data_IF_765460658794
#
_entry.id   IF_765460658794
#
_cell.length_a   1.000
_cell.length_b   1.000
_cell.length_c   1.000
_cell.angle_alpha   90.00
_cell.angle_beta   90.00
_cell.angle_gamma   90.00
#
_symmetry.space_group_name_H-M   'P 1'
#
loop_
_entity.id
_entity.type
_entity.pdbx_description
1 polymer ?
#
# COMPACT_ATOMS: atom_id res chain seq x y z
N UNK A 1 -3.12 -3.10 -15.39
CA UNK A 1 -2.54 -2.28 -14.17
C UNK A 1 -2.09 -3.73 -13.49
N UNK A 2 -1.63 -3.32 -12.51
CA UNK A 2 -0.98 -4.48 -11.80
C UNK A 2 -1.09 -4.00 -10.39
N UNK A 3 -1.75 -4.76 -9.31
CA UNK A 3 -2.13 -5.05 -8.12
C UNK A 3 -1.92 -6.22 -7.04
N UNK A 4 -1.71 -5.03 -6.08
CA UNK A 4 -1.41 -6.21 -4.60
C UNK A 4 -2.45 -6.46 -3.39
N UNK A 5 -3.18 -7.60 -3.50
CA UNK A 5 -3.35 -7.61 -2.25
C UNK A 5 -3.10 -8.49 -1.25
N UNK A 6 -3.48 -7.95 0.04
CA UNK A 6 -2.82 -8.51 1.29
C UNK A 6 -3.91 -9.47 1.61
N UNK A 7 -4.15 -10.41 1.74
CA UNK A 7 -4.59 -11.39 2.10
C UNK A 7 -5.26 -11.63 4.03
N UNK A 8 -6.17 -11.52 3.90
CA UNK A 8 -6.24 -12.21 5.92
C UNK A 8 -5.61 -13.53 6.02
N UNK A 9 -6.73 -13.81 6.81
CA UNK A 9 -6.15 -15.44 7.53
C UNK A 9 -6.52 -16.12 7.05
N UNK A 10 -7.33 -16.40 5.97
CA UNK A 10 -7.26 -17.29 4.81
C UNK A 10 -7.40 -16.77 3.26
N UNK A 11 -6.51 -17.37 3.30
CA UNK A 11 -5.32 -16.26 1.78
C UNK A 11 -5.96 -16.97 0.60
N UNK A 12 -6.43 -18.65 0.60
CA UNK A 12 -7.18 -19.63 -0.22
C UNK A 12 -8.25 -18.47 -0.60
N UNK A 13 -9.45 -18.10 0.39
CA UNK A 13 -10.66 -17.61 0.36
C UNK A 13 -10.41 -16.73 -0.85
N UNK A 14 -9.33 -15.48 0.11
CA UNK A 14 -9.10 -14.42 -0.60
C UNK A 14 -8.96 -14.55 -1.84
N UNK A 15 -8.35 -15.59 -2.38
CA UNK A 15 -7.38 -15.89 -3.93
C UNK A 15 -8.74 -16.18 -4.70
N UNK A 16 -9.75 -16.92 -4.12
CA UNK A 16 -10.62 -17.78 -4.62
C UNK A 16 -11.61 -16.57 -4.97
N UNK A 17 -11.43 -15.25 -4.03
CA UNK A 17 -12.40 -14.08 -3.96
C UNK A 17 -12.33 -13.14 -5.33
N UNK A 18 -11.00 -13.21 -5.50
CA UNK A 18 -10.21 -12.31 -6.34
C UNK A 18 -10.33 -12.98 -7.93
N UNK A 19 -10.49 -13.95 -7.67
CA UNK A 19 -10.15 -14.75 -8.97
C UNK A 19 -11.65 -14.68 -9.85
N UNK A 20 -12.49 -14.73 -8.68
CA UNK A 20 -14.07 -14.68 -9.53
C UNK A 20 -14.37 -13.40 -9.58
N UNK A 21 -14.20 -12.29 -9.04
CA UNK A 21 -14.77 -11.04 -9.11
C UNK A 21 -13.64 -10.26 -9.96
N UNK A 22 -12.22 -10.33 -10.09
CA UNK A 22 -11.27 -9.80 -11.00
C UNK A 22 -10.42 -10.40 -11.86
N UNK A 23 -9.78 -11.15 -11.31
CA UNK A 23 -8.60 -11.83 -12.69
C UNK A 23 -8.48 -13.20 -12.22
N UNK A 24 -9.24 -13.94 -13.13
CA UNK A 24 -9.20 -15.66 -13.17
C UNK A 24 -7.45 -16.22 -13.15
N UNK A 25 -6.55 -15.07 -13.00
CA UNK A 25 -5.36 -15.32 -13.77
C UNK A 25 -4.26 -14.88 -11.99
N UNK A 26 -4.84 -14.66 -10.77
CA UNK A 26 -4.39 -14.11 -9.87
C UNK A 26 -3.56 -15.25 -9.12
N UNK A 27 -2.70 -14.74 -8.70
CA UNK A 27 -1.86 -15.59 -8.30
C UNK A 27 -1.19 -15.25 -6.54
N UNK A 28 -1.48 -15.89 -5.71
CA UNK A 28 -0.78 -16.13 -4.57
C UNK A 28 1.08 -15.99 -4.86
N UNK A 29 1.73 -15.03 -3.74
CA UNK A 29 3.30 -15.09 -4.50
C UNK A 29 4.00 -14.45 -3.09
N UNK A 30 3.07 -15.15 -1.78
CA UNK A 30 4.07 -15.44 -0.87
C UNK A 30 2.72 -16.06 0.00
N UNK A 31 3.14 -15.95 1.69
CA UNK A 31 2.23 -16.73 2.03
C UNK A 31 0.81 -15.96 2.36
N UNK A 32 0.71 -14.96 2.05
CA UNK A 32 -0.96 -13.90 2.37
C UNK A 32 -0.61 -12.51 1.32
N UNK A 33 -0.15 -12.69 0.04
CA UNK A 33 0.16 -11.97 -0.58
C UNK A 33 -0.89 -12.37 -2.15
N UNK A 34 -1.36 -11.55 -2.89
CA UNK A 34 -1.97 -12.17 -3.89
C UNK A 34 -1.67 -10.80 -4.94
N UNK A 35 -1.05 -11.33 -6.46
CA UNK A 35 -1.00 -10.48 -7.44
C UNK A 35 -1.76 -11.04 -8.41
N UNK A 36 -2.61 -9.58 -8.84
CA UNK A 36 -3.51 -9.62 -10.10
C UNK A 36 -3.44 -8.40 -10.87
N UNK A 37 -4.05 -8.85 -12.30
CA UNK A 37 -4.14 -7.53 -13.23
C UNK A 37 -5.35 -7.26 -13.90
N UNK A 38 -5.70 -6.11 -13.78
CA UNK A 38 -6.99 -5.52 -14.56
C UNK A 38 -6.50 -4.25 -15.33
N UNK A 39 -7.13 -4.20 -16.92
CA UNK A 39 -7.19 -3.40 -17.63
C UNK A 39 -8.08 -2.41 -18.05
N UNK A 40 -9.42 -2.67 -17.66
CA UNK A 40 -10.33 -0.98 -18.38
C UNK A 40 -11.18 -0.50 -16.46
N UNK A 41 -10.75 -0.91 -15.30
CA UNK A 41 -11.53 -1.23 -14.44
C UNK A 41 -10.35 -1.04 -12.88
N UNK A 42 -10.72 -0.43 -11.65
CA UNK A 42 -10.37 -0.45 -10.67
C UNK A 42 -10.60 -1.79 -9.70
N UNK A 43 -9.77 -2.23 -8.77
CA UNK A 43 -10.69 -2.77 -7.58
C UNK A 43 -11.08 -2.00 -6.84
N UNK A 44 -11.91 -2.61 -5.92
CA UNK A 44 -12.75 -1.81 -4.83
C UNK A 44 -12.25 -2.72 -3.19
N UNK A 45 -11.34 -2.26 -2.38
CA UNK A 45 -11.11 -2.91 -1.18
C UNK A 45 -12.60 -4.01 -0.70
N UNK A 46 -13.60 -2.99 -0.43
CA UNK A 46 -14.93 -3.07 0.15
C UNK A 46 -15.80 -4.25 -0.22
N UNK A 47 -15.35 -5.01 -1.58
CA UNK A 47 -16.08 -5.40 -2.35
C UNK A 47 -15.34 -7.21 -1.82
N UNK A 48 -13.91 -6.88 -1.20
CA UNK A 48 -13.48 -7.88 -0.96
C UNK A 48 -13.13 -8.90 0.43
N UNK A 49 -13.93 -8.90 0.71
CA UNK A 49 -14.38 -9.87 1.99
C UNK A 49 -13.12 -10.17 3.14
N UNK A 50 -12.06 -10.62 2.21
CA UNK A 50 -11.10 -11.30 2.96
C UNK A 50 -9.80 -10.69 2.53
N UNK A 51 -9.59 -9.63 1.96
CA UNK A 51 -8.33 -8.73 1.73
C UNK A 51 -8.24 -7.45 2.66
N UNK A 52 -7.24 -7.33 3.32
CA UNK A 52 -6.86 -6.59 4.45
C UNK A 52 -5.97 -5.05 4.10
N UNK A 53 -5.54 -5.42 2.36
CA UNK A 53 -5.11 -3.86 1.86
C UNK A 53 -5.03 -4.67 0.72
N UNK A 54 -5.11 -3.50 0.07
CA UNK A 54 -5.33 -3.62 -1.68
C UNK A 54 -4.15 -2.12 -1.99
N UNK A 55 -3.57 -2.65 -3.20
CA UNK A 55 -2.31 -2.03 -3.79
C UNK A 55 -2.54 -1.61 -5.05
N UNK A 56 -2.13 -0.13 -5.91
CA UNK A 56 -1.74 -0.65 -7.18
C UNK A 56 -0.83 0.03 -7.57
N UNK A 57 -0.06 -0.76 -8.40
CA UNK A 57 1.64 -0.55 -8.65
C UNK A 57 1.67 0.99 -9.61
N UNK A 58 3.01 1.35 -8.87
CA UNK A 58 3.69 2.80 -9.13
C UNK A 58 4.83 2.68 -9.99
N UNK A 59 4.60 2.81 -11.42
CA UNK A 59 6.16 2.17 -12.33
C UNK A 59 7.00 3.12 -11.53
N UNK A 60 7.72 3.04 -11.15
CA UNK A 60 9.00 3.91 -10.94
C UNK A 60 9.54 3.53 -9.73
N UNK A 61 10.75 4.76 -8.84
CA UNK A 61 11.64 3.84 -8.02
C UNK A 61 10.83 5.55 -7.05
N UNK A 62 11.58 5.13 -5.34
CA UNK A 62 10.68 6.27 -4.63
C UNK A 62 11.21 7.51 -4.56
N UNK A 63 12.24 8.20 -5.60
CA UNK A 63 12.10 9.58 -5.94
C UNK A 63 10.89 10.15 -6.91
N UNK A 64 10.83 9.43 -8.07
CA UNK A 64 9.38 8.99 -8.78
C UNK A 64 8.50 9.06 -8.04
N UNK A 65 8.08 8.26 -7.07
CA UNK A 65 6.96 8.34 -6.09
C UNK A 65 6.80 9.34 -5.22
N UNK A 66 7.91 10.32 -4.50
CA UNK A 66 8.17 11.44 -3.44
C UNK A 66 7.32 12.57 -4.47
N UNK A 67 7.53 12.22 -5.48
CA UNK A 67 7.33 13.54 -6.81
C UNK A 67 5.79 13.43 -7.06
N UNK A 68 5.20 11.95 -7.50
CA UNK A 68 3.95 11.84 -7.63
C UNK A 68 3.52 12.30 -6.55
N UNK A 69 3.56 11.64 -5.07
CA UNK A 69 2.91 12.27 -4.06
C UNK A 69 2.71 14.14 -3.93
N UNK A 70 3.69 14.42 -4.42
CA UNK A 70 3.57 15.99 -3.82
C UNK A 70 2.47 16.67 -5.40
N UNK A 71 2.21 15.48 -6.01
CA UNK A 71 1.73 16.51 -7.38
C UNK A 71 -0.17 15.74 -7.33
N UNK A 72 -0.32 15.25 -6.93
CA UNK A 72 -1.67 14.65 -6.22
C UNK A 72 -2.35 15.19 -4.96
N UNK A 73 -1.27 15.47 -4.89
CA UNK A 73 -1.84 16.12 -3.12
C UNK A 73 -0.77 17.69 -2.93
N UNK A 74 -1.44 18.54 -4.25
CA UNK A 74 -0.27 19.99 -3.74
C UNK A 74 -0.51 21.00 -2.80
N UNK A 75 -1.24 20.91 -2.30
CA UNK A 75 -1.62 21.62 -0.88
C UNK A 75 -2.26 21.03 0.29
N UNK A 76 -1.84 21.40 1.61
CA UNK A 76 -1.78 20.80 2.62
C UNK A 76 -1.37 19.79 3.05
N UNK A 77 -1.64 19.27 4.15
CA UNK A 77 -0.61 17.89 4.46
C UNK A 77 -0.31 16.97 4.26
N UNK A 78 0.85 16.07 3.53
CA UNK A 78 1.14 14.98 3.22
C UNK A 78 1.14 13.82 4.27
N UNK A 79 -0.14 12.63 4.40
CA UNK A 79 0.44 11.90 5.66
C UNK A 79 0.41 10.38 4.68
N UNK A 80 1.85 9.80 5.28
CA UNK A 80 2.31 8.15 4.64
C UNK A 80 2.60 7.40 5.78
N UNK A 81 2.54 6.00 5.41
CA UNK A 81 3.37 5.36 5.92
C UNK A 81 3.97 3.85 5.16
N UNK A 82 4.91 3.47 5.31
CA UNK A 82 5.51 2.61 4.39
C UNK A 82 5.19 1.44 5.33
N UNK A 83 4.88 0.09 4.48
CA UNK A 83 4.87 -1.18 4.80
C UNK A 83 5.58 -2.48 3.95
N UNK A 84 6.75 -2.69 4.65
CA UNK A 84 7.25 -3.77 3.75
C UNK A 84 6.67 -4.88 3.73
N UNK A 85 6.29 -5.63 3.06
CA UNK A 85 6.16 -7.32 2.53
C UNK A 85 7.01 -7.86 1.87
N UNK A 86 8.27 -7.48 1.29
CA UNK A 86 9.19 -8.15 0.60
C UNK A 86 9.52 -9.43 1.76
N UNK A 87 10.36 -10.18 0.94
CA UNK A 87 10.95 -11.40 1.56
C UNK A 87 12.01 -11.85 2.30
N UNK A 88 12.81 -10.49 1.77
CA UNK A 88 13.81 -10.01 3.03
C UNK A 88 13.91 -8.80 3.02
N UNK A 89 13.05 -8.66 4.22
CA UNK A 89 13.11 -7.34 5.40
C UNK A 89 14.58 -7.06 5.88
N UNK A 90 14.77 -6.05 6.05
CA UNK A 90 15.95 -5.00 6.41
C UNK A 90 15.51 -4.71 7.54
N UNK A 91 15.87 -4.88 8.72
CA UNK A 91 15.99 -4.11 10.33
C UNK A 91 15.50 -2.42 9.76
N UNK A 92 14.42 -1.73 10.18
CA UNK A 92 14.82 -0.16 10.14
C UNK A 92 14.25 0.13 8.90
N UNK A 93 14.53 -1.09 7.57
CA UNK A 93 14.30 -0.23 6.17
C UNK A 93 13.02 0.51 6.44
N UNK A 94 11.62 0.54 5.98
CA UNK A 94 10.41 1.02 6.66
C UNK A 94 10.92 2.81 7.28
N UNK A 95 11.55 2.42 8.58
CA UNK A 95 11.64 4.10 9.15
C UNK A 95 12.35 5.18 8.12
N UNK A 96 14.14 4.22 8.08
CA UNK A 96 14.83 4.76 7.38
C UNK A 96 14.08 5.73 6.22
N UNK A 97 13.62 4.92 5.34
CA UNK A 97 13.33 4.98 3.97
C UNK A 97 11.66 6.26 4.42
N UNK A 98 11.45 6.16 5.25
CA UNK A 98 9.96 6.98 6.02
C UNK A 98 10.97 8.39 6.40
N UNK A 99 11.75 8.64 6.82
CA UNK A 99 12.69 9.78 6.92
C UNK A 99 13.13 10.36 5.93
N UNK A 100 13.22 9.58 4.77
CA UNK A 100 14.00 10.13 3.68
C UNK A 100 13.15 11.08 3.23
N UNK A 101 11.91 10.07 2.77
CA UNK A 101 10.82 10.81 1.76
C UNK A 101 10.51 11.89 3.01
N UNK A 102 10.05 11.86 4.22
CA UNK A 102 9.71 13.06 5.12
C UNK A 102 10.74 14.42 4.90
N UNK A 103 11.65 13.91 4.37
CA UNK A 103 12.94 15.21 4.54
C UNK A 103 12.51 15.91 2.61
N UNK A 104 12.46 14.85 1.90
CA UNK A 104 12.29 15.17 0.82
C UNK A 104 11.39 16.47 -0.13
N UNK A 105 10.25 15.84 1.03
CA UNK A 105 8.93 16.19 0.82
C UNK A 105 8.72 17.75 1.96
N UNK A 106 9.43 17.41 2.44
CA UNK A 106 10.42 19.01 3.39
C UNK A 106 10.84 20.10 2.84
N UNK A 107 11.67 19.74 1.50
CA UNK A 107 12.92 20.15 1.31
C UNK A 107 11.73 20.92 -0.40
N UNK A 108 10.52 20.12 -0.60
CA UNK A 108 9.41 20.84 -1.47
C UNK A 108 8.59 21.81 -0.88
N UNK A 109 8.81 22.42 0.60
CA UNK A 109 7.75 23.00 1.00
C UNK A 109 6.28 22.62 1.92
N UNK A 110 6.82 21.11 1.91
CA UNK A 110 5.32 20.31 2.28
C UNK A 110 5.74 20.58 3.74
N UNK A 111 4.16 20.36 4.35
CA UNK A 111 3.69 19.46 5.67
C UNK A 111 3.80 18.18 5.48
N UNK A 112 3.99 17.31 6.26
CA UNK A 112 4.48 16.20 6.49
C UNK A 112 3.97 15.11 7.54
N UNK A 113 3.32 14.34 7.26
CA UNK A 113 2.98 13.36 9.12
C UNK A 113 3.44 11.76 8.77
N UNK A 114 4.35 11.44 9.19
CA UNK A 114 4.83 10.36 9.04
C UNK A 114 4.03 9.34 10.16
N UNK A 115 3.50 8.14 9.60
CA UNK A 115 2.70 6.99 10.29
C UNK A 115 4.02 5.94 10.18
N UNK A 116 4.05 5.44 11.65
CA UNK A 116 5.71 4.47 11.67
C UNK A 116 5.21 3.17 12.39
N UNK A 117 5.78 2.49 12.08
CA UNK A 117 5.12 1.14 13.33
C UNK A 117 6.37 0.41 13.74
N UNK A 118 6.69 -0.32 14.70
CA UNK A 118 7.53 -1.07 15.46
C UNK A 118 7.89 -2.61 14.47
N UNK A 119 6.68 -2.53 13.35
CA UNK A 119 6.70 -3.98 12.54
C UNK A 119 6.92 -3.22 11.17
N UNK A 120 7.75 -4.47 10.52
CA UNK A 120 7.71 -3.90 9.42
C UNK A 120 6.61 -3.48 8.60
N UNK A 121 5.38 -3.59 8.75
CA UNK A 121 4.21 -3.67 8.06
C UNK A 121 3.34 -2.94 8.93
N UNK A 122 2.43 -1.19 8.73
CA UNK A 122 1.65 -1.08 9.36
C UNK A 122 0.34 -1.90 9.69
N UNK A 123 -0.23 -2.17 11.26
CA UNK A 123 -1.07 -2.56 10.74
C UNK A 123 -2.02 -2.31 10.49
N UNK A 124 -3.59 -3.06 10.11
CA UNK A 124 -4.13 -2.68 9.55
C UNK A 124 -5.51 -1.20 10.21
N UNK A 125 -5.57 -2.19 11.74
CA UNK A 125 -6.11 -0.96 12.59
C UNK A 125 -5.13 0.45 12.36
N UNK A 126 -4.53 0.50 12.39
CA UNK A 126 -3.83 1.93 12.52
C UNK A 126 -3.77 2.65 10.90
N UNK A 127 -3.88 1.64 9.61
CA UNK A 127 -4.13 2.07 8.60
C UNK A 127 -5.55 2.58 8.53
N UNK A 128 -6.05 2.03 8.94
CA UNK A 128 -8.02 2.39 8.54
C UNK A 128 -8.11 3.38 9.25
N UNK A 129 -7.67 3.24 10.63
CA UNK A 129 -7.60 4.98 11.62
C UNK A 129 -7.31 6.00 11.14
N UNK A 130 -6.48 6.04 10.31
CA UNK A 130 -5.53 6.84 9.89
C UNK A 130 -6.17 7.29 8.17
N UNK A 131 -7.01 6.94 7.81
CA UNK A 131 -8.00 6.50 6.45
C UNK A 131 -6.82 6.56 5.02
N UNK A 132 -5.72 5.59 5.49
CA UNK A 132 -4.59 5.84 4.67
C UNK A 132 -4.79 5.12 2.84
N UNK A 133 -4.51 5.81 2.03
CA UNK A 133 -5.04 5.56 0.97
C UNK A 133 -6.65 5.78 0.35
N UNK A 134 -7.23 6.00 1.55
CA UNK A 134 -9.16 6.40 1.48
C UNK A 134 -9.17 7.90 1.28
N UNK A 135 -8.56 8.95 2.02
CA UNK A 135 -8.86 10.10 2.68
C UNK A 135 -7.57 10.68 1.72
N UNK A 136 -7.95 12.01 0.66
CA UNK A 136 -6.97 12.61 -0.12
C UNK A 136 -5.74 13.34 1.05
N UNK A 137 -4.69 12.90 0.28
CA UNK A 137 -3.56 13.54 1.36
C UNK A 137 -2.76 12.15 2.08
N UNK A 138 -3.55 11.13 2.15
CA UNK A 138 -3.74 10.07 3.06
C UNK A 138 -2.64 9.08 2.21
N UNK A 139 -1.69 8.60 2.02
CA UNK A 139 -1.35 7.39 1.69
C UNK A 139 -0.40 6.25 2.86
N UNK A 140 -0.68 4.70 2.13
CA UNK A 140 0.15 4.05 2.80
C UNK A 140 1.14 3.33 1.09
N UNK A 141 2.42 2.81 1.59
CA UNK A 141 3.36 2.94 0.35
C UNK A 141 3.38 1.14 0.82
N UNK A 142 3.26 0.64 -0.40
CA UNK A 142 3.07 -1.27 0.13
C UNK A 142 4.67 -1.50 -0.80
N UNK A 143 5.53 -2.19 -0.01
CA UNK A 143 6.77 -2.63 -0.63
C UNK A 143 7.22 -3.88 -0.83
N UNK A 144 7.03 -4.60 -2.31
CA UNK A 144 7.18 -5.89 -2.73
C UNK A 144 8.76 -5.89 -3.37
N UNK A 145 9.79 -6.47 -2.59
CA UNK A 145 10.72 -6.55 -3.10
C UNK A 145 11.30 -5.19 -3.95
N UNK A 146 11.38 -5.24 -5.28
CA UNK A 146 11.67 -3.61 -5.72
C UNK A 146 10.38 -3.19 -6.14
N UNK A 147 9.33 -3.63 -5.97
CA UNK A 147 8.26 -2.92 -6.29
C UNK A 147 7.22 -1.83 -5.49
N UNK A 148 6.54 -0.94 -5.67
CA UNK A 148 6.24 0.00 -4.83
C UNK A 148 4.66 -0.05 -5.43
N UNK A 149 3.51 -0.04 -4.35
CA UNK A 149 2.20 0.01 -4.45
C UNK A 149 1.92 1.22 -4.10
N UNK A 150 0.74 1.94 -4.09
CA UNK A 150 0.06 2.52 -3.63
C UNK A 150 -1.24 2.39 -2.94
N UNK A 151 -1.85 2.40 -2.17
CA UNK A 151 -2.77 1.78 -0.97
C UNK A 151 -3.86 2.41 -1.84
N UNK A 152 -5.18 1.66 -2.14
CA UNK A 152 -6.44 2.13 -2.25
C UNK A 152 -7.12 1.55 -1.05
N UNK A 153 -6.99 1.13 -0.06
CA UNK A 153 -7.36 1.11 1.18
C UNK A 153 -7.01 -0.28 1.70
N UNK A 154 -7.64 -0.03 3.52
CA UNK A 154 -7.29 -1.04 4.39
C UNK A 154 -8.57 -1.56 5.28
N UNK A 155 -9.05 -2.55 5.53
CA UNK A 155 -10.09 -2.93 5.83
C UNK A 155 -9.49 -3.92 7.02
N UNK A 156 -10.58 -3.62 8.64
CA UNK A 156 -10.15 -3.88 9.40
C UNK A 156 -10.87 -5.49 9.64
N UNK A 157 -9.97 -6.86 9.05
CA UNK A 157 -10.78 -7.81 9.36
C UNK A 157 -10.63 -8.41 10.95
N UNK A 158 -11.71 -9.39 11.31
CA UNK A 158 -11.54 -9.65 12.51
C UNK A 158 -11.61 -11.39 12.12
#
# INVERSE_FOLDING_TARGET
MKYLAVAGRQPLISLAEIQALYDKHAKLVGKNLIIFQLNNKKPEINRLGGTMKLGELFEGDFRGLVKHLNELHPEGKITFGISDFSKQKKAGFAFQKSMEIKRSLGKMGRSVRVITSKEPEIPSATAHHNQLGEKPGCYEILVLDQELYLSLGTQNIT
#
